data_IF_188931832377
#
_entry.id   IF_188931832377
#
_cell.length_a   1.000
_cell.length_b   1.000
_cell.length_c   1.000
_cell.angle_alpha   90.00
_cell.angle_beta   90.00
_cell.angle_gamma   90.00
#
_symmetry.space_group_name_H-M   'P 1'
#
loop_
_entity.id
_entity.type
_entity.pdbx_description
1 polymer ?
#
# COMPACT_ATOMS: atom_id res chain seq x y z
N UNK A 1 -4.03 -12.98 -14.54
CA UNK A 1 -4.59 -12.58 -12.95
C UNK A 1 -3.56 -12.74 -11.39
N UNK A 2 -2.43 -13.88 -11.81
CA UNK A 2 -1.52 -13.79 -10.98
C UNK A 2 -0.37 -12.77 -11.26
N UNK A 3 -0.35 -12.20 -12.13
CA UNK A 3 0.54 -11.03 -12.04
C UNK A 3 0.01 -9.74 -10.85
N UNK A 4 -1.24 -9.25 -10.93
CA UNK A 4 -1.63 -8.82 -10.09
C UNK A 4 -1.81 -8.68 -8.59
N UNK A 5 -1.78 -10.04 -8.54
CA UNK A 5 -1.74 -10.84 -7.41
C UNK A 5 -0.30 -10.40 -7.02
N UNK A 6 0.46 -10.80 -7.61
CA UNK A 6 2.07 -11.00 -7.08
C UNK A 6 2.45 -9.29 -7.26
N UNK A 7 1.84 -8.24 -7.60
CA UNK A 7 1.72 -7.20 -7.60
C UNK A 7 1.22 -6.23 -5.94
N UNK A 8 -0.04 -7.22 -5.89
CA UNK A 8 -0.35 -6.79 -4.55
C UNK A 8 0.09 -7.12 -2.98
N UNK A 9 0.67 -8.29 -3.53
CA UNK A 9 1.53 -9.07 -2.35
C UNK A 9 2.83 -8.71 -2.58
N UNK A 10 3.95 -8.09 -3.53
CA UNK A 10 5.05 -7.20 -3.12
C UNK A 10 4.78 -5.70 -2.73
N UNK A 11 4.00 -4.69 -3.05
CA UNK A 11 3.51 -3.75 -2.21
C UNK A 11 3.02 -3.95 -0.79
N UNK A 12 1.96 -5.15 -0.57
CA UNK A 12 1.87 -5.39 0.50
C UNK A 12 3.02 -5.78 1.73
N UNK A 13 4.04 -6.44 1.71
CA UNK A 13 5.32 -6.81 1.85
C UNK A 13 6.04 -5.49 2.26
N UNK A 14 5.84 -4.76 1.21
CA UNK A 14 7.01 -3.28 0.99
C UNK A 14 6.48 -2.20 2.28
N UNK A 15 5.08 -1.94 2.29
CA UNK A 15 4.23 -1.61 3.37
C UNK A 15 4.38 -1.96 4.54
N UNK A 16 4.37 -3.37 4.93
CA UNK A 16 4.68 -3.43 6.30
C UNK A 16 5.98 -3.60 6.70
N UNK A 17 7.19 -3.68 5.79
CA UNK A 17 8.58 -3.59 6.18
C UNK A 17 9.16 -1.88 6.56
N UNK A 18 8.77 -1.08 5.32
CA UNK A 18 8.62 0.06 5.78
C UNK A 18 8.02 0.80 7.26
N UNK A 19 7.29 0.32 7.20
CA UNK A 19 6.64 0.03 8.87
C UNK A 19 7.12 0.01 9.84
N UNK A 20 8.17 -0.75 9.65
CA UNK A 20 8.92 -1.52 10.73
C UNK A 20 10.37 -0.91 11.20
N UNK A 21 10.44 0.33 10.34
CA UNK A 21 11.58 1.39 10.39
C UNK A 21 11.52 2.57 11.47
N UNK A 22 10.20 3.32 11.65
CA UNK A 22 9.44 4.10 12.73
C UNK A 22 9.48 3.45 14.18
N UNK A 23 10.07 3.77 15.02
CA UNK A 23 9.69 3.69 16.74
C UNK A 23 8.94 4.40 16.69
N UNK A 24 7.15 3.77 16.59
CA UNK A 24 6.08 3.99 17.46
C UNK A 24 4.88 3.87 16.60
N UNK A 25 3.89 3.57 17.12
CA UNK A 25 2.56 3.15 16.82
C UNK A 25 2.45 4.02 15.44
N UNK A 26 2.22 6.19 15.68
CA UNK A 26 1.26 6.71 15.60
C UNK A 26 2.58 6.59 14.00
N UNK A 27 3.84 6.86 13.87
CA UNK A 27 4.64 6.85 12.63
C UNK A 27 4.49 5.13 11.88
N UNK A 28 4.80 3.97 12.40
CA UNK A 28 4.05 3.08 11.85
C UNK A 28 2.67 2.87 10.63
N UNK A 29 1.88 3.62 11.33
CA UNK A 29 0.40 3.74 10.30
C UNK A 29 0.47 4.96 9.21
N UNK A 30 1.67 5.49 9.71
CA UNK A 30 1.13 7.06 8.89
C UNK A 30 1.73 6.51 7.27
N UNK A 31 2.51 5.08 7.52
CA UNK A 31 3.17 4.75 5.79
C UNK A 31 1.67 4.09 5.39
N UNK A 32 1.08 3.26 5.55
CA UNK A 32 0.16 2.96 5.05
C UNK A 32 -0.95 4.20 4.75
N UNK A 33 -0.81 4.83 5.58
CA UNK A 33 -2.15 6.26 5.22
C UNK A 33 -1.64 7.06 3.91
N UNK A 34 -0.44 7.47 4.06
CA UNK A 34 0.56 7.97 2.81
C UNK A 34 0.28 6.92 1.41
N UNK A 35 0.35 5.67 1.42
CA UNK A 35 0.25 4.88 0.88
C UNK A 35 -1.57 5.19 -0.18
N UNK A 36 -1.95 5.67 0.91
CA UNK A 36 -3.61 5.29 0.56
C UNK A 36 -3.45 7.06 -0.44
N UNK A 37 -2.89 7.84 -0.12
CA UNK A 37 -2.84 9.31 -0.45
C UNK A 37 -2.42 8.96 -1.74
N UNK A 38 -1.09 8.18 -1.83
CA UNK A 38 -0.53 8.24 -3.31
C UNK A 38 -1.26 7.06 -4.57
N UNK A 39 -2.16 6.31 -3.78
CA UNK A 39 -3.07 5.50 -4.62
C UNK A 39 -3.56 6.05 -5.05
N UNK A 40 -4.50 7.36 -4.91
CA UNK A 40 -5.62 7.53 -5.41
C UNK A 40 -4.70 8.98 -6.29
N UNK A 41 -4.24 9.65 -6.00
CA UNK A 41 -3.03 10.22 -7.21
C UNK A 41 -3.04 9.62 -8.36
N UNK A 42 -2.23 8.56 -7.96
CA UNK A 42 -1.58 7.70 -9.50
C UNK A 42 -3.19 6.99 -10.17
N UNK A 43 -4.21 6.75 -9.27
CA UNK A 43 -5.20 6.41 -10.11
C UNK A 43 -6.31 7.48 -10.73
N UNK A 44 -5.81 8.93 -10.21
CA UNK A 44 -6.16 9.24 -11.44
C UNK A 44 -5.29 9.94 -12.70
N UNK A 45 -3.93 10.05 -12.01
CA UNK A 45 -2.86 10.18 -13.32
C UNK A 45 -3.79 8.76 -14.23
N UNK A 46 -3.77 7.64 -13.77
CA UNK A 46 -4.17 6.72 -14.66
C UNK A 46 -5.31 7.07 -16.03
N UNK A 47 -5.84 7.87 -15.63
CA UNK A 47 -6.90 8.19 -16.35
C UNK A 47 -6.45 9.60 -17.07
N UNK A 48 -5.46 10.43 -16.60
CA UNK A 48 -4.61 11.24 -17.97
C UNK A 48 -3.97 10.97 -18.87
N UNK A 49 -3.01 9.75 -18.53
CA UNK A 49 -1.89 8.94 -19.41
C UNK A 49 -2.87 7.65 -19.88
N UNK A 50 -3.41 7.98 -21.15
CA UNK A 50 -3.99 7.22 -21.51
C UNK A 50 -3.64 6.02 -22.18
N UNK A 51 -3.83 4.78 -23.21
CA UNK A 51 -3.33 3.71 -23.38
C UNK A 51 -2.87 2.74 -22.62
N UNK A 52 -1.68 1.90 -22.92
CA UNK A 52 -1.14 0.71 -22.46
C UNK A 52 -0.30 1.37 -21.06
N UNK A 53 0.23 2.62 -20.95
CA UNK A 53 1.06 3.11 -19.58
C UNK A 53 -0.53 3.32 -18.48
N UNK A 54 -1.38 4.15 -18.65
CA UNK A 54 -2.47 4.48 -18.29
C UNK A 54 -2.66 2.75 -17.10
N UNK A 55 -3.28 2.05 -18.12
CA UNK A 55 -3.59 0.71 -17.59
C UNK A 55 -3.22 -0.09 -16.99
N UNK A 56 -1.44 0.33 -16.98
CA UNK A 56 -0.13 -0.51 -15.51
C UNK A 56 -0.30 0.42 -14.23
N UNK A 57 -0.71 1.96 -14.77
CA UNK A 57 -0.65 2.46 -13.23
C UNK A 57 -2.02 2.52 -12.53
N UNK A 58 -3.29 2.19 -13.24
CA UNK A 58 -4.62 2.14 -12.72
C UNK A 58 -4.32 0.68 -12.06
N UNK A 59 -3.79 -0.05 -12.62
CA UNK A 59 -3.65 -1.38 -12.20
C UNK A 59 -2.59 -1.49 -10.95
N UNK A 60 -1.20 -0.92 -10.54
CA UNK A 60 -0.64 0.07 -9.91
C UNK A 60 -1.16 0.86 -8.73
N UNK A 61 -2.38 1.26 -9.67
CA UNK A 61 -2.93 2.61 -7.33
C UNK A 61 -4.02 1.45 -6.92
N UNK A 62 -4.89 0.31 -8.24
CA UNK A 62 -5.57 -0.45 -6.94
C UNK A 62 -4.78 -1.23 -6.29
N UNK A 63 -3.77 -1.92 -6.16
CA UNK A 63 -2.86 -2.96 -5.91
C UNK A 63 -2.31 -2.32 -4.55
N UNK A 64 -1.97 -0.92 -4.61
CA UNK A 64 -0.94 -0.18 -3.30
C UNK A 64 -2.66 -0.15 -2.63
N UNK A 65 -3.77 0.86 -2.66
CA UNK A 65 -4.37 0.75 -2.40
C UNK A 65 -5.35 -0.55 -1.49
N UNK A 66 -5.51 -1.75 -2.21
CA UNK A 66 -5.56 -3.03 -1.56
C UNK A 66 -4.45 -3.04 -0.44
N UNK A 67 -3.37 -3.48 -0.59
CA UNK A 67 -2.27 -3.39 0.27
C UNK A 67 -2.23 -2.58 1.44
N UNK A 68 -2.13 -1.60 1.35
CA UNK A 68 -2.56 -0.42 2.12
C UNK A 68 -3.66 -0.63 3.23
N UNK A 69 -4.82 -0.78 3.18
CA UNK A 69 -5.78 -0.90 3.65
C UNK A 69 -5.66 -2.71 4.34
N UNK A 70 -5.17 -3.42 3.71
CA UNK A 70 -4.76 -4.93 5.07
C UNK A 70 -3.34 -4.59 5.57
N UNK A 71 -2.42 -3.58 5.09
CA UNK A 71 -1.56 -3.19 5.96
C UNK A 71 -1.79 -2.75 7.24
N UNK A 72 -2.92 -1.88 7.18
CA UNK A 72 -3.25 -0.82 8.70
C UNK A 72 -3.82 -2.07 9.27
N UNK A 73 -4.84 -2.79 9.96
CA UNK A 73 -5.32 -3.75 10.95
C UNK A 73 -3.60 -4.88 10.85
N UNK A 74 -3.24 -4.56 10.12
CA UNK A 74 -2.00 -5.98 10.47
C UNK A 74 -0.71 -5.37 11.11
N UNK A 75 -0.35 -3.78 11.03
CA UNK A 75 0.52 -3.14 11.88
C UNK A 75 -0.04 -3.23 13.35
N UNK A 76 -1.44 -2.72 13.56
CA UNK A 76 -2.04 -2.65 14.47
C UNK A 76 -2.13 -3.63 15.58
N UNK A 77 -2.31 -5.13 14.74
CA UNK A 77 -2.12 -6.08 15.59
C UNK A 77 -0.56 -6.79 15.98
N UNK A 78 0.50 -6.24 14.90
CA UNK A 78 1.91 -6.49 15.19
C UNK A 78 2.09 -5.62 16.41
N UNK A 79 1.64 -4.70 15.95
CA UNK A 79 1.87 -3.99 17.53
C UNK A 79 1.99 -4.22 19.00
N UNK A 80 0.39 -4.54 18.65
CA UNK A 80 -0.07 -5.07 20.04
C UNK A 80 0.83 -6.46 20.72
N UNK A 81 0.99 -7.09 20.01
CA UNK A 81 2.05 -7.89 20.45
C UNK A 81 3.26 -7.98 21.09
N UNK A 82 3.88 -6.86 20.59
CA UNK A 82 5.26 -6.35 20.81
C UNK A 82 5.10 -5.51 22.13
N UNK A 83 4.12 -5.46 22.58
CA UNK A 83 3.85 -4.51 23.59
C UNK A 83 2.94 -5.05 24.50
N UNK A 84 2.95 -6.68 24.56
CA UNK A 84 2.22 -7.77 25.37
C UNK A 84 4.05 -8.51 26.26
#
# INVERSE_FOLDING_TARGET
MWSLVALTLFFMIAAILLSFIPKGLGKKILFPIAFVFVSIILFFTSFLIGRWEGMGLGAVSVSLFVASIIALPAIVLLNKKENQ
#
